data_IF_006326238524
#
_entry.id   IF_006326238524
#
_cell.length_a   1.000
_cell.length_b   1.000
_cell.length_c   1.000
_cell.angle_alpha   90.00
_cell.angle_beta   90.00
_cell.angle_gamma   90.00
#
_symmetry.space_group_name_H-M   'P 1'
#
loop_
_entity.id
_entity.type
_entity.pdbx_description
1 polymer ?
#
# COMPACT_ATOMS: atom_id res chain seq x y z
N UNK A 1 -14.86 -3.88 -28.36
CA UNK A 1 -14.00 -4.74 -26.61
C UNK A 1 -13.71 -5.56 -26.41
N UNK A 2 -13.31 -6.65 -27.59
CA UNK A 2 -12.49 -7.50 -27.34
C UNK A 2 -11.32 -7.41 -27.38
N UNK A 3 -10.77 -6.10 -27.98
CA UNK A 3 -9.30 -5.77 -28.06
C UNK A 3 -8.84 -4.98 -27.13
N UNK A 4 -9.83 -4.72 -26.27
CA UNK A 4 -9.73 -3.81 -24.63
C UNK A 4 -9.29 -5.12 -23.31
N UNK A 5 -10.69 -5.86 -24.32
CA UNK A 5 -10.01 -6.97 -22.98
C UNK A 5 -8.29 -8.01 -22.98
N UNK A 6 -8.19 -8.12 -24.54
CA UNK A 6 -6.74 -8.68 -24.77
C UNK A 6 -5.84 -7.85 -24.34
N UNK A 7 -6.15 -6.23 -24.22
CA UNK A 7 -4.65 -5.89 -24.04
C UNK A 7 -4.83 -5.71 -22.51
N UNK A 8 -5.74 -5.76 -21.57
CA UNK A 8 -5.93 -5.93 -20.04
C UNK A 8 -5.39 -6.99 -19.86
N UNK A 9 -5.76 -8.14 -20.46
CA UNK A 9 -5.68 -9.63 -20.12
C UNK A 9 -3.34 -9.75 -20.00
N UNK A 10 -3.15 -8.91 -20.98
CA UNK A 10 -1.59 -8.87 -21.10
C UNK A 10 -0.71 -8.28 -20.52
N UNK A 11 -1.79 -6.81 -20.09
CA UNK A 11 -0.94 -6.37 -19.24
C UNK A 11 -0.98 -7.28 -17.67
N UNK A 12 -1.96 -7.59 -17.81
CA UNK A 12 -2.25 -8.53 -16.52
C UNK A 12 -1.18 -9.42 -15.96
N UNK A 13 -0.80 -10.14 -17.04
CA UNK A 13 0.17 -11.31 -17.38
C UNK A 13 1.56 -10.49 -16.76
N UNK A 14 1.75 -9.77 -17.66
CA UNK A 14 3.20 -8.56 -17.31
C UNK A 14 3.01 -7.95 -16.04
N UNK A 15 2.13 -7.67 -15.36
CA UNK A 15 2.66 -7.02 -14.31
C UNK A 15 2.32 -8.54 -13.03
N UNK A 16 1.94 -9.44 -13.44
CA UNK A 16 2.35 -10.38 -12.50
C UNK A 16 3.32 -11.18 -12.65
N UNK A 17 4.19 -11.42 -14.01
CA UNK A 17 5.55 -11.86 -13.46
C UNK A 17 6.68 -10.55 -13.19
N UNK A 18 6.18 -9.46 -13.26
CA UNK A 18 6.92 -8.05 -11.93
C UNK A 18 7.04 -8.49 -10.44
N UNK A 19 5.48 -9.18 -10.26
CA UNK A 19 4.85 -9.76 -9.15
C UNK A 19 5.72 -10.79 -8.64
N UNK A 20 5.87 -11.86 -8.85
CA UNK A 20 6.48 -13.03 -8.78
C UNK A 20 8.16 -12.26 -8.08
N UNK A 21 8.46 -11.58 -9.95
CA UNK A 21 10.13 -11.12 -9.47
C UNK A 21 10.02 -10.29 -8.32
N UNK A 22 9.33 -9.13 -8.05
CA UNK A 22 9.70 -8.23 -6.81
C UNK A 22 9.29 -9.30 -5.56
N UNK A 23 8.75 -10.58 -5.74
CA UNK A 23 8.88 -11.28 -4.29
C UNK A 23 9.83 -12.30 -4.14
N UNK A 24 10.47 -12.66 -5.68
CA UNK A 24 12.14 -13.12 -5.25
C UNK A 24 12.90 -12.24 -4.71
N UNK A 25 12.54 -10.73 -5.04
CA UNK A 25 13.38 -9.73 -4.64
C UNK A 25 13.61 -9.06 -3.01
N UNK A 26 12.21 -9.77 -2.47
CA UNK A 26 11.99 -9.60 -1.03
C UNK A 26 12.69 -10.63 -0.13
N UNK A 27 12.11 -12.04 -0.78
CA UNK A 27 12.93 -13.24 -0.31
C UNK A 27 14.65 -12.98 -0.41
N UNK A 28 15.07 -12.80 -1.10
CA UNK A 28 16.62 -12.69 -1.21
C UNK A 28 17.13 -11.57 -0.30
N UNK A 29 15.93 -10.08 0.21
CA UNK A 29 16.29 -9.09 1.21
C UNK A 29 16.39 -9.68 2.08
N UNK A 30 15.19 -10.94 2.70
CA UNK A 30 15.07 -11.65 3.78
C UNK A 30 16.37 -12.04 4.27
N UNK A 31 16.88 -13.07 3.00
CA UNK A 31 18.20 -13.90 3.29
C UNK A 31 19.25 -13.24 3.64
N UNK A 32 19.80 -11.66 3.73
CA UNK A 32 20.86 -11.65 3.81
C UNK A 32 20.77 -11.16 5.52
N UNK A 33 19.60 -11.05 5.83
CA UNK A 33 19.47 -11.57 7.63
C UNK A 33 19.84 -10.03 8.37
N UNK A 34 20.74 -8.63 7.75
CA UNK A 34 20.92 -7.70 8.73
C UNK A 34 21.28 -6.55 7.57
N UNK A 35 21.16 -5.07 7.79
CA UNK A 35 21.84 -3.74 7.36
C UNK A 35 21.08 -3.28 6.70
N UNK A 36 21.54 -1.71 6.75
CA UNK A 36 20.71 -1.08 6.12
C UNK A 36 20.21 -1.28 4.04
N UNK A 37 21.25 -2.26 3.49
CA UNK A 37 20.60 -2.48 2.28
C UNK A 37 20.04 -3.55 2.10
N UNK A 38 19.61 -4.35 3.27
CA UNK A 38 18.67 -5.35 2.91
C UNK A 38 17.73 -4.89 3.68
N UNK A 39 17.44 -3.87 4.54
CA UNK A 39 16.07 -2.95 4.49
C UNK A 39 15.49 -1.89 3.15
N UNK A 40 16.69 -1.31 2.65
CA UNK A 40 16.34 -0.89 1.45
C UNK A 40 15.81 -1.39 0.08
N UNK A 41 16.22 -3.20 0.14
CA UNK A 41 16.43 -3.74 -0.94
C UNK A 41 14.34 -4.24 -0.24
N UNK A 42 14.87 -5.10 0.78
CA UNK A 42 13.14 -5.56 1.32
C UNK A 42 11.86 -4.89 0.94
N UNK A 43 12.25 -3.35 1.36
CA UNK A 43 11.25 -1.80 0.78
C UNK A 43 10.66 -2.17 -0.77
N UNK A 44 12.11 -1.92 -1.20
CA UNK A 44 11.92 -1.53 -3.02
C UNK A 44 11.12 -2.78 -3.55
N UNK A 45 11.73 -3.86 -3.20
CA UNK A 45 11.13 -5.15 -4.02
C UNK A 45 9.93 -5.19 -3.72
N UNK A 46 9.51 -5.65 -1.98
CA UNK A 46 8.14 -5.48 -1.96
C UNK A 46 7.18 -4.25 -2.05
N UNK A 47 7.51 -3.24 -2.49
CA UNK A 47 6.76 -2.40 -3.19
C UNK A 47 6.47 -2.57 -4.62
N UNK A 48 7.50 -2.91 -5.36
CA UNK A 48 7.44 -3.57 -7.08
C UNK A 48 6.99 -5.00 -6.68
N UNK A 49 6.82 -5.64 -5.68
CA UNK A 49 5.73 -6.72 -6.08
C UNK A 49 4.41 -6.84 -5.42
N UNK A 50 3.80 -5.54 -4.45
CA UNK A 50 2.53 -5.44 -4.28
C UNK A 50 2.19 -4.46 -5.33
N UNK A 51 2.51 -3.38 -6.11
CA UNK A 51 1.98 -2.51 -6.94
C UNK A 51 2.01 -3.61 -8.12
N UNK A 52 3.10 -4.05 -8.47
CA UNK A 52 2.62 -4.93 -9.86
C UNK A 52 1.35 -5.96 -9.57
N UNK A 53 1.32 -6.72 -8.14
CA UNK A 53 0.27 -7.51 -8.03
C UNK A 53 -1.36 -6.90 -8.43
N UNK A 54 -1.08 -5.82 -7.81
CA UNK A 54 -2.88 -5.25 -7.58
C UNK A 54 -2.81 -4.27 -8.91
N UNK A 55 -1.80 -4.26 -9.42
CA UNK A 55 -2.07 -3.59 -11.09
C UNK A 55 -2.38 -4.62 -11.70
N UNK A 56 -2.14 -5.98 -11.90
CA UNK A 56 -2.26 -7.58 -12.67
C UNK A 56 -3.71 -7.83 -12.07
N UNK A 57 -4.08 -7.63 -10.90
CA UNK A 57 -5.54 -8.19 -10.54
C UNK A 57 -6.53 -7.23 -10.98
N UNK A 58 -6.06 -5.76 -11.00
CA UNK A 58 -6.98 -4.89 -11.66
C UNK A 58 -7.59 -5.11 -13.10
N UNK A 59 -6.29 -5.18 -13.84
CA UNK A 59 -5.94 -5.62 -15.12
C UNK A 59 -7.24 -6.66 -15.18
N UNK A 60 -6.68 -8.07 -14.85
CA UNK A 60 -7.61 -9.32 -14.70
C UNK A 60 -9.15 -8.94 -14.53
N UNK A 61 -9.39 -8.52 -13.30
CA UNK A 61 -10.63 -8.17 -12.98
C UNK A 61 -11.32 -7.19 -14.08
N UNK A 62 -10.93 -6.17 -14.74
CA UNK A 62 -11.05 -5.43 -16.00
C UNK A 62 -11.52 -5.93 -16.84
N UNK A 63 -10.76 -7.60 -17.31
CA UNK A 63 -10.36 -7.73 -18.23
C UNK A 63 -11.80 -8.74 -18.41
N UNK A 64 -12.12 -9.50 -17.00
CA UNK A 64 -13.53 -10.18 -16.59
C UNK A 64 -14.78 -9.07 -16.61
N UNK A 65 -14.76 -8.16 -16.15
CA UNK A 65 -15.79 -7.22 -15.84
C UNK A 65 -16.10 -6.46 -17.42
N UNK A 66 -16.94 -7.29 -18.03
CA UNK A 66 -17.77 -6.45 -19.09
C UNK A 66 -18.88 -6.55 -18.86
N UNK A 67 -19.26 -6.16 -17.54
CA UNK A 67 -20.89 -6.62 -17.34
C UNK A 67 -21.05 -5.85 -16.19
N UNK A 68 -22.09 -4.87 -16.52
CA UNK A 68 -22.57 -3.68 -15.45
C UNK A 68 -23.21 -4.40 -14.35
N UNK A 69 -22.44 -4.60 -13.20
CA UNK A 69 -22.97 -5.45 -11.96
C UNK A 69 -23.25 -4.15 -10.74
N UNK A 70 -24.38 -4.19 -10.30
CA UNK A 70 -24.73 -3.39 -8.88
C UNK A 70 -24.05 -3.70 -7.83
N UNK A 71 -23.63 -2.73 -7.22
CA UNK A 71 -22.48 -2.40 -5.91
C UNK A 71 -23.30 -3.67 -5.36
N UNK A 72 -22.83 -4.89 -4.94
CA UNK A 72 -22.90 -5.61 -3.51
C UNK A 72 -22.58 -4.92 -2.52
N UNK A 73 -23.63 -5.69 -1.50
CA UNK A 73 -23.08 -5.50 -0.26
C UNK A 73 -21.84 -6.11 0.27
N UNK A 74 -21.34 -7.06 -0.62
CA UNK A 74 -20.39 -7.71 -0.10
C UNK A 74 -18.73 -7.14 -0.34
N UNK A 75 -19.37 -6.17 -1.73
CA UNK A 75 -18.23 -5.53 -1.98
C UNK A 75 -17.71 -4.10 -1.56
N UNK A 76 -19.00 -3.48 -0.60
CA UNK A 76 -18.94 -2.38 -0.26
C UNK A 76 -17.55 -2.82 1.28
N UNK A 77 -18.48 -4.06 1.70
CA UNK A 77 -17.98 -4.45 3.11
C UNK A 77 -16.34 -4.97 2.76
N UNK A 78 -16.00 -5.59 1.69
CA UNK A 78 -14.44 -5.98 1.17
C UNK A 78 -13.95 -4.02 1.24
N UNK A 79 -14.46 -3.03 0.50
CA UNK A 79 -14.07 -2.10 0.45
C UNK A 79 -14.19 -1.13 2.02
N UNK A 80 -14.24 -1.30 2.99
CA UNK A 80 -14.28 -0.73 4.28
C UNK A 80 -13.37 -1.99 5.29
N UNK A 81 -13.32 -3.07 4.83
CA UNK A 81 -11.98 -3.63 5.26
C UNK A 81 -10.90 -3.09 4.77
N UNK A 82 -10.70 -2.99 4.12
CA UNK A 82 -9.86 -2.82 2.70
C UNK A 82 -9.09 -1.44 3.35
N UNK A 83 -9.80 -0.36 3.46
CA UNK A 83 -9.49 0.73 3.95
C UNK A 83 -9.35 1.14 5.47
N UNK A 84 -10.01 0.29 6.29
CA UNK A 84 -9.69 0.43 7.34
C UNK A 84 -8.14 -0.54 7.99
N UNK A 85 -8.01 -1.49 6.98
CA UNK A 85 -6.83 -2.10 7.07
C UNK A 85 -5.85 -1.26 6.70
N UNK A 86 -5.64 -0.65 5.79
CA UNK A 86 -4.94 0.52 4.85
C UNK A 86 -4.47 1.52 5.95
N UNK A 87 -5.55 2.07 7.14
CA UNK A 87 -5.39 3.03 8.21
C UNK A 87 -4.52 2.09 9.04
N UNK A 88 -4.53 1.19 9.36
CA UNK A 88 -4.35 0.71 10.67
C UNK A 88 -2.83 0.27 10.67
N UNK A 89 -2.61 -0.23 8.77
CA UNK A 89 -1.27 -0.58 8.45
C UNK A 89 -0.01 0.74 8.56
N UNK A 90 -0.29 2.06 8.29
CA UNK A 90 0.39 3.28 7.94
C UNK A 90 0.21 3.87 9.90
N UNK A 91 -0.61 3.22 10.64
CA UNK A 91 -0.51 3.89 11.95
C UNK A 91 1.07 4.21 12.70
N UNK A 92 2.17 2.88 12.51
CA UNK A 92 3.15 3.03 13.12
C UNK A 92 4.11 3.98 12.30
N UNK A 93 4.03 4.10 10.79
CA UNK A 93 4.67 5.36 10.54
C UNK A 93 4.69 6.87 11.26
N UNK A 94 3.04 6.84 11.24
CA UNK A 94 2.66 7.60 12.26
C UNK A 94 3.37 7.99 13.58
N UNK A 95 3.55 7.13 14.13
CA UNK A 95 4.24 6.99 15.34
C UNK A 95 5.88 7.00 15.68
N UNK A 96 6.29 6.59 14.66
CA UNK A 96 7.91 6.90 14.12
C UNK A 96 8.19 8.74 13.89
N UNK A 97 7.45 8.82 12.94
CA UNK A 97 7.18 10.27 12.86
C UNK A 97 7.30 11.40 13.86
N UNK A 98 6.14 10.53 15.06
CA UNK A 98 6.12 11.46 15.74
C UNK A 98 6.97 11.66 17.13
N UNK A 99 7.51 10.38 17.16
CA UNK A 99 8.87 10.31 18.01
C UNK A 99 10.06 10.76 17.51
N UNK A 100 10.76 11.03 15.97
CA UNK A 100 11.51 11.75 15.77
C UNK A 100 11.17 13.14 15.57
N UNK A 101 10.02 13.93 15.63
CA UNK A 101 9.63 15.29 15.66
C UNK A 101 9.93 15.34 17.24
N UNK A 102 9.51 14.89 18.34
CA UNK A 102 9.46 14.90 19.46
C UNK A 102 11.13 14.54 19.71
N UNK A 103 12.28 14.30 19.43
CA UNK A 103 13.61 13.85 19.60
C UNK A 103 14.14 15.03 19.26
N UNK A 104 13.99 15.83 18.22
CA UNK A 104 14.43 16.97 17.37
C UNK A 104 13.80 18.42 18.06
N UNK A 105 12.84 18.17 18.47
CA UNK A 105 12.06 19.30 19.45
C UNK A 105 13.39 19.97 20.77
N UNK A 106 13.85 18.66 21.24
CA UNK A 106 14.20 18.60 22.61
C UNK A 106 16.10 18.94 22.15
N UNK A 107 16.22 19.20 20.93
CA UNK A 107 17.78 19.32 20.30
C UNK A 107 18.49 17.77 20.41
N UNK A 108 17.96 16.93 20.20
CA UNK A 108 18.88 15.42 20.20
C UNK A 108 18.35 15.11 18.77
N UNK A 109 19.54 13.62 18.50
CA UNK A 109 19.60 13.25 17.17
C UNK A 109 18.98 11.58 17.29
N UNK A 110 18.07 12.02 16.14
CA UNK A 110 16.96 10.06 16.09
C UNK A 110 17.82 9.05 15.69
N UNK A 111 18.33 8.29 16.64
CA UNK A 111 18.54 7.11 15.51
C UNK A 111 17.47 6.20 15.07
N UNK A 112 17.75 6.80 13.71
CA UNK A 112 16.55 5.55 12.70
C UNK A 112 16.85 4.25 12.72
N UNK A 113 17.65 3.44 13.32
CA UNK A 113 17.79 2.07 13.29
C UNK A 113 16.92 1.63 14.05
N UNK A 114 17.80 2.26 15.62
CA UNK A 114 17.45 1.26 17.03
C UNK A 114 15.50 2.26 17.62
N UNK A 115 15.64 3.12 16.72
CA UNK A 115 14.01 4.36 17.01
C UNK A 115 13.97 4.64 18.63
N UNK A 116 15.26 4.84 18.69
CA UNK A 116 15.90 6.40 20.32
C UNK A 116 16.09 7.34 19.97
N UNK A 117 16.08 8.43 20.57
CA UNK A 117 16.34 9.39 20.84
C UNK A 117 17.90 9.83 21.56
N UNK A 118 18.73 9.90 20.54
CA UNK A 118 20.64 10.21 21.36
C UNK A 118 20.58 11.81 21.15
N UNK A 119 21.75 12.20 22.61
CA UNK A 119 21.53 13.42 22.98
C UNK A 119 23.26 13.67 22.80
N UNK A 120 23.97 12.55 22.73
CA UNK A 120 25.05 12.40 22.62
C UNK A 120 25.93 12.36 21.17
N UNK A 121 25.31 11.53 20.22
CA UNK A 121 25.90 11.16 19.20
C UNK A 121 24.70 11.88 17.87
N UNK A 122 25.45 11.94 16.79
CA UNK A 122 24.43 12.92 15.74
C UNK A 122 24.73 11.39 14.92
N UNK A 123 23.33 10.83 14.31
CA UNK A 123 23.17 9.76 13.67
C UNK A 123 22.53 10.82 12.29
N UNK A 124 23.22 10.17 11.03
CA UNK A 124 22.49 10.00 10.05
C UNK A 124 20.82 10.22 9.20
N UNK A 125 20.54 10.63 8.91
CA UNK A 125 19.02 11.01 8.78
C UNK A 125 18.99 9.86 7.77
N UNK A 126 17.89 9.12 7.79
CA UNK A 126 17.15 8.44 6.99
C UNK A 126 15.71 8.53 6.71
N UNK A 127 15.74 8.87 5.30
CA UNK A 127 14.74 8.88 4.65
C UNK A 127 13.21 8.20 4.78
N UNK A 128 12.34 8.62 5.17
CA UNK A 128 10.93 7.90 5.48
C UNK A 128 10.58 6.90 4.24
N UNK A 129 10.76 6.98 2.87
CA UNK A 129 10.47 5.69 1.72
C UNK A 129 11.78 5.14 2.14
N UNK A 130 13.05 4.99 2.68
CA UNK A 130 14.07 3.76 3.13
C UNK A 130 13.86 3.31 3.87
N UNK A 131 12.47 3.70 4.65
CA UNK A 131 11.94 2.71 6.27
C UNK A 131 11.24 2.02 6.35
N UNK A 132 9.99 2.87 5.40
CA UNK A 132 8.27 2.55 5.65
C UNK A 132 7.82 2.89 4.09
N UNK A 133 8.76 2.51 3.00
CA UNK A 133 8.07 2.49 1.78
C UNK A 133 7.27 1.48 1.37
N UNK A 134 7.70 0.30 1.74
CA UNK A 134 6.20 -1.13 1.73
C UNK A 134 5.12 -0.49 2.15
N UNK A 135 5.26 -0.18 3.76
CA UNK A 135 3.66 0.33 4.08
C UNK A 135 2.91 1.61 3.63
N UNK A 136 3.78 2.75 3.36
CA UNK A 136 3.10 3.51 2.70
C UNK A 136 2.82 2.94 1.24
N UNK A 137 3.17 2.34 0.79
CA UNK A 137 2.69 2.06 -0.74
C UNK A 137 1.41 1.25 -0.51
N UNK A 138 2.03 -0.01 0.37
CA UNK A 138 0.38 -0.45 1.06
C UNK A 138 -0.84 0.31 1.17
N UNK A 139 -0.79 1.18 1.93
CA UNK A 139 -1.72 2.45 2.65
C UNK A 139 -2.36 2.77 1.50
N UNK A 140 -1.79 3.30 0.51
CA UNK A 140 -1.72 3.94 -1.17
C UNK A 140 -3.15 3.36 -1.09
N UNK A 141 -2.58 1.82 -2.00
CA UNK A 141 -2.94 0.90 -2.90
C UNK A 141 -4.20 0.30 -2.01
N UNK A 142 -4.43 -0.31 -0.95
CA UNK A 142 -5.48 -0.55 -0.56
C UNK A 142 -6.39 0.30 0.41
N UNK A 143 -6.12 1.85 0.09
CA UNK A 143 -6.83 2.78 0.48
C UNK A 143 -7.75 3.62 -0.95
N UNK A 144 -6.99 3.33 -2.07
CA UNK A 144 -7.47 3.40 -3.03
C UNK A 144 -8.46 2.72 -3.90
N UNK A 145 -8.29 1.10 -3.65
CA UNK A 145 -8.76 -0.24 -3.99
C UNK A 145 -10.38 -0.08 -2.86
N UNK A 146 -9.89 0.25 -1.61
CA UNK A 146 -11.13 0.42 -0.43
C UNK A 146 -11.79 1.63 -1.07
N UNK A 147 -11.83 2.58 -1.12
CA UNK A 147 -12.44 3.47 -1.64
C UNK A 147 -12.86 3.23 -2.49
N UNK A 148 -12.67 3.24 -4.09
CA UNK A 148 -12.99 2.51 -4.92
C UNK A 148 -14.49 1.80 -4.88
N UNK A 149 -14.22 0.86 -4.15
CA UNK A 149 -15.30 0.10 -3.86
C UNK A 149 -16.12 0.38 -2.60
N UNK A 150 -16.17 1.26 -2.26
CA UNK A 150 -16.78 2.05 -0.89
C UNK A 150 -18.21 2.81 -1.37
N UNK A 151 -16.95 4.13 -1.97
CA UNK A 151 -17.88 5.20 -2.64
C UNK A 151 -18.83 4.85 -3.39
N UNK A 152 -19.23 4.15 -4.59
CA UNK A 152 -20.54 3.79 -5.19
C UNK A 152 -21.90 3.35 -4.50
N UNK A 153 -21.01 2.34 -3.64
CA UNK A 153 -22.58 1.96 -2.62
C UNK A 153 -22.98 3.65 -1.39
N UNK A 154 -21.63 4.15 -1.04
CA UNK A 154 -22.22 5.33 -0.34
C UNK A 154 -23.17 6.74 -0.57
N UNK A 155 -22.68 6.76 -2.27
CA UNK A 155 -23.37 7.49 -3.23
C UNK A 155 -24.93 6.99 -2.87
N UNK A 156 -24.99 5.92 -3.43
CA UNK A 156 -26.33 4.92 -3.89
C UNK A 156 -27.08 5.10 -2.88
N UNK A 157 -26.26 5.04 -1.01
CA UNK A 157 -27.36 4.60 0.01
C UNK A 157 -27.62 6.15 0.19
N UNK A 158 -26.66 7.20 0.10
CA UNK A 158 -27.03 8.81 0.36
C UNK A 158 -27.91 9.04 -0.57
N UNK A 159 -28.01 9.10 -1.95
CA UNK A 159 -28.98 9.35 -2.69
C UNK A 159 -30.60 8.31 -1.95
N UNK A 160 -30.75 7.38 -2.04
CA UNK A 160 -32.51 6.85 -1.88
C UNK A 160 -32.18 7.28 -0.46
N UNK A 161 -31.47 7.82 0.58
CA UNK A 161 -31.94 8.23 1.71
C UNK A 161 -32.52 10.05 1.34
N UNK A 162 -32.20 11.08 0.26
CA UNK A 162 -32.77 11.85 0.05
C UNK A 162 -34.26 12.10 -0.44
N UNK A 163 -34.11 11.00 -1.22
CA UNK A 163 -36.04 10.76 -1.58
C UNK A 163 -36.87 10.42 -1.13
N UNK A 164 -36.18 9.77 0.30
CA UNK A 164 -37.42 9.18 1.33
C UNK A 164 -37.89 10.41 2.28
N UNK A 165 -37.36 11.38 2.25
CA UNK A 165 -37.83 12.66 3.13
C UNK A 165 -38.45 13.71 2.11
#
# INVERSE_FOLDING_TARGET
MVMRATLCTVLGVVFLLASIYGLMGVLQAASLFVGVRALLNANLWGSVFLVSLVVSVACFVAAFRTQESTPSRLSSATGLVLFAFSIWFVIPVIYDLLAIDSCLDRGGSFDYVNSVCDFSTNHPNISIFSRHGFRLTTFVIFSLVGLKLLVPYLHNYLSRRKHAL
#
